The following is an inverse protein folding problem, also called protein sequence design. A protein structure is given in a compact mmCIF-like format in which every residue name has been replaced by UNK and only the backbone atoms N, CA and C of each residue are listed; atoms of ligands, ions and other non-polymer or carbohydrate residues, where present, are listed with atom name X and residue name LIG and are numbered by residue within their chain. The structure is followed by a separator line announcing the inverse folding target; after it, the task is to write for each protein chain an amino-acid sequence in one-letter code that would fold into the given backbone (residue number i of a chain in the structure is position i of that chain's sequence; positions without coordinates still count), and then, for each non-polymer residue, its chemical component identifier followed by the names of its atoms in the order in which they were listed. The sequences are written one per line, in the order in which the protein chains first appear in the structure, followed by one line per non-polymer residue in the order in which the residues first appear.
data_IF_041094736997
#
_entry.id   IF_041094736997
#
_cell.length_a   1.000
_cell.length_b   1.000
_cell.length_c   1.000
_cell.angle_alpha   90.00
_cell.angle_beta   90.00
_cell.angle_gamma   90.00
#
_symmetry.space_group_name_H-M   'P 1'
#
loop_
_entity.id
_entity.type
_entity.pdbx_description
1 polymer ?
#
# COMPACT_ATOMS: atom_id res chain seq x y z
N UNK A 1 -8.10 -21.88 -3.73
CA UNK A 1 -8.70 -20.32 -4.13
C UNK A 1 -9.28 -19.46 -2.89
N UNK A 2 -10.48 -20.52 -2.65
CA UNK A 2 -10.92 -19.49 -1.22
C UNK A 2 -9.96 -19.72 -0.22
N UNK A 3 -9.08 -20.54 0.39
CA UNK A 3 -8.08 -20.55 1.40
C UNK A 3 -7.10 -19.59 1.14
N UNK A 4 -6.63 -19.10 -0.09
CA UNK A 4 -5.85 -18.15 -0.26
C UNK A 4 -6.22 -16.81 -0.50
N UNK A 5 -7.45 -16.47 -0.57
CA UNK A 5 -7.73 -15.44 -1.20
C UNK A 5 -8.42 -14.91 0.78
N UNK A 6 -8.68 -15.75 1.39
CA UNK A 6 -9.08 -15.68 2.99
C UNK A 6 -7.69 -15.52 4.07
N UNK A 7 -6.72 -16.33 3.78
CA UNK A 7 -5.22 -16.16 3.56
C UNK A 7 -4.43 -14.84 3.85
N UNK A 8 -4.98 -14.14 2.29
CA UNK A 8 -4.51 -12.79 1.86
C UNK A 8 -4.48 -11.94 2.20
N UNK A 9 -6.08 -12.07 2.68
CA UNK A 9 -7.05 -10.88 3.32
C UNK A 9 -6.26 -10.82 5.16
N UNK A 10 -6.47 -12.05 5.51
CA UNK A 10 -5.95 -12.56 7.15
C UNK A 10 -4.83 -11.60 7.06
N UNK A 11 -3.92 -11.94 6.42
CA UNK A 11 -2.27 -11.02 6.38
C UNK A 11 -2.26 -9.88 6.24
N UNK A 12 -3.27 -8.82 4.85
CA UNK A 12 -3.50 -7.82 4.83
C UNK A 12 -3.81 -6.94 5.90
N UNK A 13 -4.99 -7.54 6.83
CA UNK A 13 -5.79 -6.72 8.20
C UNK A 13 -4.43 -6.95 9.22
N UNK A 14 -3.76 -7.79 9.37
CA UNK A 14 -2.58 -7.73 10.43
C UNK A 14 -1.74 -6.62 10.09
N UNK A 15 -1.12 -6.89 8.81
CA UNK A 15 -0.43 -5.85 8.38
C UNK A 15 -1.00 -4.17 8.41
N UNK A 16 -2.25 -3.28 8.03
CA UNK A 16 -3.03 -2.34 8.22
C UNK A 16 -3.42 -2.65 9.99
N UNK A 17 -3.64 -3.16 10.65
CA UNK A 17 -3.68 -3.01 12.59
C UNK A 17 -1.83 -2.66 12.75
N UNK A 18 -1.02 -3.25 12.14
CA UNK A 18 0.44 -3.12 12.57
C UNK A 18 0.74 -1.49 12.17
N UNK A 19 0.41 -1.40 10.74
CA UNK A 19 0.44 0.54 10.76
C UNK A 19 -0.08 1.06 11.84
N UNK A 20 -1.48 0.51 11.40
CA UNK A 20 -2.16 1.41 12.75
C UNK A 20 -2.10 1.82 13.61
N UNK A 21 -1.58 0.87 14.64
CA UNK A 21 -0.95 0.68 16.07
C UNK A 21 0.57 1.70 16.11
N UNK A 22 1.35 1.33 15.37
CA UNK A 22 2.87 2.30 14.83
C UNK A 22 2.54 3.54 15.19
N UNK A 23 1.39 4.25 13.68
CA UNK A 23 1.26 5.48 13.72
C UNK A 23 0.39 5.90 15.11
N UNK A 24 -0.58 5.11 15.22
CA UNK A 24 -1.42 6.30 16.95
C UNK A 24 -0.38 6.38 17.82
N UNK A 25 0.61 6.00 17.86
CA UNK A 25 1.84 5.56 18.73
C UNK A 25 2.34 7.68 18.65
N UNK A 26 2.30 8.30 17.44
CA UNK A 26 3.11 9.44 16.90
C UNK A 26 2.04 10.34 16.84
N UNK A 27 1.24 10.27 16.23
CA UNK A 27 0.13 10.85 15.82
C UNK A 27 -1.54 10.12 16.05
N UNK A 28 -1.99 11.03 16.36
CA UNK A 28 -3.60 10.58 16.48
C UNK A 28 -4.89 10.82 15.51
N UNK A 29 -3.89 11.32 14.25
CA UNK A 29 -4.87 11.46 13.09
C UNK A 29 -5.02 10.37 12.24
N UNK A 30 -5.95 10.03 11.76
CA UNK A 30 -6.31 8.74 10.89
C UNK A 30 -5.40 8.54 9.64
N UNK A 31 -5.51 9.84 9.32
CA UNK A 31 -5.20 9.62 7.57
C UNK A 31 -3.88 9.07 7.53
N UNK A 32 -2.94 9.09 8.24
CA UNK A 32 -1.50 8.84 8.04
C UNK A 32 -1.63 7.40 7.94
N UNK A 33 -1.65 7.17 8.68
CA UNK A 33 -2.40 5.28 8.97
C UNK A 33 -2.61 4.69 7.49
N UNK A 34 -3.81 5.33 6.86
CA UNK A 34 -4.36 5.28 5.70
C UNK A 34 -3.59 5.18 4.67
N UNK A 35 -3.20 6.16 4.63
CA UNK A 35 -2.18 6.90 3.28
C UNK A 35 -0.97 5.27 3.55
N UNK A 36 -0.51 5.48 4.67
CA UNK A 36 0.84 4.28 4.58
C UNK A 36 -0.03 2.91 4.76
N UNK A 37 -1.23 2.46 4.66
CA UNK A 37 -1.85 0.80 4.37
C UNK A 37 -2.56 0.95 3.00
N UNK A 38 -2.56 1.85 2.37
CA UNK A 38 -3.01 1.92 0.99
C UNK A 38 -1.97 1.18 0.06
N UNK A 39 -0.71 1.34 -0.07
CA UNK A 39 -0.26 0.04 -0.93
C UNK A 39 -0.04 -1.28 -0.59
N UNK A 40 -0.58 -1.40 0.78
CA UNK A 40 -0.65 -3.41 0.96
C UNK A 40 -1.78 -2.78 0.45
N UNK A 41 -2.80 -2.93 0.79
CA UNK A 41 -4.54 -3.07 0.43
C UNK A 41 -4.43 -3.07 -1.17
N UNK A 42 -3.41 -1.94 -2.21
CA UNK A 42 -3.77 -2.27 -3.11
C UNK A 42 -2.83 -3.71 -3.69
N UNK A 43 -1.39 -3.49 -3.23
CA UNK A 43 -0.67 -5.46 -3.29
C UNK A 43 -1.44 -6.38 -2.84
N UNK A 44 -2.13 -6.54 -2.33
CA UNK A 44 -3.00 -7.83 -1.85
C UNK A 44 -4.16 -7.80 -2.78
N UNK A 45 -5.45 -7.10 -3.12
CA UNK A 45 -6.19 -6.71 -3.94
C UNK A 45 -5.67 -7.12 -5.44
N UNK A 46 -4.35 -7.19 -6.37
CA UNK A 46 -3.75 -7.29 -7.46
C UNK A 46 -3.39 -8.90 -7.57
N UNK A 47 -2.68 -9.47 -5.95
CA UNK A 47 -2.27 -10.72 -5.97
C UNK A 47 -3.37 -11.39 -6.18
N UNK A 48 -5.09 -11.10 -5.85
CA UNK A 48 -6.02 -11.79 -5.40
C UNK A 48 -6.28 -11.87 -6.98
N UNK A 49 -6.35 -10.52 -7.81
CA UNK A 49 -6.66 -10.83 -9.62
C UNK A 49 -5.68 -11.28 -9.98
N UNK A 50 -4.81 -12.07 -9.60
CA UNK A 50 -3.99 -13.13 -10.31
C UNK A 50 -4.27 -14.23 -10.29
N UNK A 51 -4.81 -15.04 -9.40
CA UNK A 51 -5.81 -15.81 -9.32
C UNK A 51 -6.89 -16.05 -9.97
N UNK A 52 -7.22 -15.80 -10.62
CA UNK A 52 -8.05 -15.61 -11.82
C UNK A 52 -7.66 -16.56 -12.77
N UNK A 53 -8.20 -16.91 -13.74
CA UNK A 53 -8.45 -17.82 -14.76
C UNK A 53 -7.92 -16.75 -15.76
N UNK A 54 -8.55 -16.01 -15.65
CA UNK A 54 -8.75 -14.84 -17.07
C UNK A 54 -7.68 -13.86 -17.18
N UNK A 55 -6.30 -13.93 -18.52
CA UNK A 55 -5.48 -13.27 -18.75
C UNK A 55 -5.48 -11.69 -18.44
N UNK A 56 -6.64 -11.55 -18.87
CA UNK A 56 -6.77 -9.88 -18.56
C UNK A 56 -6.75 -9.01 -17.38
N UNK A 57 -7.72 -10.20 -16.63
CA UNK A 57 -7.07 -9.84 -14.72
C UNK A 57 -6.05 -9.84 -14.19
N UNK A 58 -5.41 -10.88 -14.66
CA UNK A 58 -4.39 -11.34 -14.66
C UNK A 58 -3.02 -10.33 -14.41
N UNK A 59 -2.91 -10.03 -15.93
CA UNK A 59 -2.29 -8.50 -16.07
C UNK A 59 -2.48 -7.45 -15.51
N UNK A 60 -3.92 -6.88 -15.26
CA UNK A 60 -4.31 -6.23 -14.07
C UNK A 60 -3.59 -6.50 -12.61
N UNK A 61 -3.95 -7.26 -12.51
CA UNK A 61 -3.38 -8.03 -11.17
C UNK A 61 -1.43 -7.74 -10.92
N UNK A 62 -1.26 -7.75 -11.74
CA UNK A 62 0.70 -7.84 -12.11
C UNK A 62 0.89 -6.17 -12.05
N UNK A 63 0.03 -5.05 -13.13
CA UNK A 63 0.02 -4.10 -12.95
C UNK A 63 -0.12 -3.09 -11.54
N UNK A 64 -1.01 -3.90 -11.02
CA UNK A 64 -1.29 -3.19 -9.37
C UNK A 64 -0.55 -3.16 -8.27
N UNK A 65 0.37 -4.66 -8.18
CA UNK A 65 1.26 -5.11 -7.75
C UNK A 65 2.62 -4.16 -7.50
N UNK A 66 2.98 -3.93 -9.26
CA UNK A 66 4.14 -3.50 -9.34
C UNK A 66 3.99 -2.13 -9.01
N UNK A 67 2.95 -1.19 -9.51
CA UNK A 67 2.68 0.32 -9.03
C UNK A 67 2.80 0.26 -7.74
N UNK A 68 1.74 -0.37 -6.82
CA UNK A 68 1.76 -0.40 -5.73
C UNK A 68 3.62 -0.82 -4.54
N UNK A 69 4.12 -1.64 -5.05
CA UNK A 69 5.70 -1.20 -4.75
C UNK A 69 6.63 -0.15 -5.21
N UNK A 70 6.08 0.31 -6.34
CA UNK A 70 6.95 1.71 -6.44
C UNK A 70 6.10 2.82 -6.04
N UNK A 71 4.96 2.71 -5.57
CA UNK A 71 4.35 3.84 -4.46
C UNK A 71 5.23 4.64 -3.18
N UNK A 72 5.61 3.82 -2.51
CA UNK A 72 6.57 4.26 -1.15
C UNK A 72 7.78 4.92 -1.75
N UNK A 73 8.37 4.66 -3.00
CA UNK A 73 9.52 5.35 -3.27
C UNK A 73 9.17 7.03 -3.92
N UNK A 74 8.09 6.96 -4.55
CA UNK A 74 7.66 7.96 -5.25
C UNK A 74 7.11 9.13 -3.98
N UNK A 75 6.57 8.48 -2.75
CA UNK A 75 6.12 9.14 -1.83
C UNK A 75 7.37 9.58 -0.72
N UNK A 76 8.78 8.98 -0.86
CA UNK A 76 10.04 9.11 0.42
C UNK A 76 10.29 10.16 -1.20
N UNK A 77 10.36 9.99 -2.50
CA UNK A 77 11.28 11.22 -2.93
C UNK A 77 10.18 12.28 -3.42
N UNK A 78 9.34 12.33 -3.21
CA UNK A 78 8.08 13.32 -3.24
C UNK A 78 8.26 14.66 -1.93
N UNK A 79 8.37 13.43 -0.70
CA UNK A 79 8.40 14.26 0.22
C UNK A 79 9.81 14.68 0.53
N UNK A 80 10.96 14.48 -0.16
CA UNK A 80 12.56 15.04 -0.03
C UNK A 80 12.61 16.32 -0.75
N UNK A 81 11.79 15.97 -2.04
CA UNK A 81 11.67 17.32 -2.52
C UNK A 81 10.55 18.39 -1.99
N UNK A 82 9.60 17.84 -1.73
CA UNK A 82 8.88 19.09 -0.92
C UNK A 82 9.71 19.62 0.21
N UNK A 83 10.52 18.91 0.95
CA UNK A 83 11.49 19.06 2.26
C UNK A 83 12.49 20.17 1.86
N UNK A 84 13.20 19.84 0.66
CA UNK A 84 13.90 20.78 0.07
C UNK A 84 13.49 22.05 -0.51
N UNK A 85 12.17 22.04 -1.10
CA UNK A 85 11.76 23.05 -1.33
C UNK A 85 11.45 23.99 -0.34
N UNK A 86 10.99 23.71 1.17
CA UNK A 86 10.34 24.26 1.79
C UNK A 86 11.87 24.81 2.18
N UNK A 87 12.65 24.36 2.33
CA UNK A 87 13.70 24.80 3.42
C UNK A 87 14.29 26.16 2.54
N UNK A 88 14.58 25.60 1.28
CA UNK A 88 15.25 26.87 0.20
C UNK A 88 14.77 27.67 -0.15
N UNK A 89 13.35 27.99 0.24
CA UNK A 89 12.02 29.50 0.41
C UNK A 89 12.47 29.75 1.31
N UNK A 90 13.57 29.78 2.71
CA UNK A 90 14.11 30.39 3.52
C UNK A 90 14.99 31.13 2.81
#
# INVERSE_FOLDING_TARGET
MVYQVITIFAVTVVYCLIIFLFCRRFISDITMPLILSMPIVAFSIGFILRLSKQTSTIDIGYFLTDSSTIMPYMLITGALILGQLRFWRK
#
